data_IF_540861344065
#
_entry.id   IF_540861344065
#
_cell.length_a   1.000
_cell.length_b   1.000
_cell.length_c   1.000
_cell.angle_alpha   90.00
_cell.angle_beta   90.00
_cell.angle_gamma   90.00
#
_symmetry.space_group_name_H-M   'P 1'
#
loop_
_entity.id
_entity.type
_entity.pdbx_description
1 polymer ?
#
# COMPACT_ATOMS: atom_id res chain seq x y z
N UNK A 1 -21.15 -10.17 -56.95
CA UNK A 1 -20.49 -10.36 -55.82
C UNK A 1 -19.95 -9.01 -55.04
N UNK A 2 -21.03 -8.06 -55.07
CA UNK A 2 -20.64 -7.01 -53.76
C UNK A 2 -20.07 -7.19 -52.20
N UNK A 3 -19.12 -6.64 -52.07
CA UNK A 3 -18.40 -6.38 -50.49
C UNK A 3 -18.94 -5.47 -50.18
N UNK A 4 -20.36 -4.97 -48.78
CA UNK A 4 -20.56 -3.94 -48.60
C UNK A 4 -19.25 -3.79 -47.39
N UNK A 5 -18.74 -2.77 -47.49
CA UNK A 5 -17.84 -2.34 -46.24
C UNK A 5 -18.69 -1.97 -45.32
N UNK A 6 -18.39 -2.13 -44.06
CA UNK A 6 -19.07 -1.80 -42.94
C UNK A 6 -18.39 -0.52 -42.39
N UNK A 7 -18.49 0.91 -42.36
CA UNK A 7 -17.92 2.04 -41.86
C UNK A 7 -18.53 1.92 -40.55
N UNK A 8 -18.16 1.60 -39.47
CA UNK A 8 -18.14 1.78 -38.12
C UNK A 8 -17.92 3.36 -38.09
N UNK A 9 -19.02 4.21 -37.34
CA UNK A 9 -18.93 5.05 -36.90
C UNK A 9 -17.86 5.59 -35.90
N UNK A 10 -16.64 5.99 -36.18
CA UNK A 10 -15.50 6.33 -35.08
C UNK A 10 -15.83 7.18 -34.24
N UNK A 11 -16.39 8.46 -34.87
CA UNK A 11 -17.44 9.44 -33.93
C UNK A 11 -18.29 9.26 -32.71
N UNK A 12 -19.03 8.48 -32.86
CA UNK A 12 -19.94 7.49 -31.65
C UNK A 12 -19.19 7.06 -30.53
N UNK A 13 -18.29 6.48 -30.73
CA UNK A 13 -17.01 5.85 -29.67
C UNK A 13 -16.63 7.08 -29.06
N UNK A 14 -16.00 7.61 -29.74
CA UNK A 14 -14.99 9.47 -28.95
C UNK A 14 -16.14 9.95 -27.96
N UNK A 15 -17.73 10.21 -28.48
CA UNK A 15 -18.15 10.91 -27.65
C UNK A 15 -19.20 10.19 -26.34
N UNK A 16 -19.44 9.14 -26.40
CA UNK A 16 -19.37 7.90 -25.57
C UNK A 16 -18.36 7.46 -24.76
N UNK A 17 -17.21 8.03 -24.66
CA UNK A 17 -15.49 7.77 -24.17
C UNK A 17 -15.68 9.23 -23.79
N UNK A 18 -15.90 10.08 -24.02
CA UNK A 18 -15.61 11.42 -24.13
C UNK A 18 -16.69 11.83 -22.42
N UNK A 19 -18.41 11.36 -22.86
CA UNK A 19 -18.76 11.81 -21.82
C UNK A 19 -18.88 10.68 -20.49
N UNK A 20 -18.16 9.53 -20.74
CA UNK A 20 -17.80 8.21 -19.39
C UNK A 20 -16.87 9.01 -18.80
N UNK A 21 -15.68 10.16 -19.35
CA UNK A 21 -14.42 10.53 -18.71
C UNK A 21 -15.29 11.89 -18.15
N UNK A 22 -16.02 12.55 -18.44
CA UNK A 22 -16.60 13.55 -17.97
C UNK A 22 -17.48 13.33 -16.67
N UNK A 23 -17.95 12.37 -16.82
CA UNK A 23 -19.15 11.75 -15.76
C UNK A 23 -18.32 10.79 -14.46
N UNK A 24 -17.04 10.64 -14.90
CA UNK A 24 -16.26 9.72 -13.80
C UNK A 24 -16.09 10.98 -13.20
N UNK A 25 -15.33 12.11 -14.09
CA UNK A 25 -14.54 13.18 -13.30
C UNK A 25 -15.60 14.11 -12.68
N UNK A 26 -17.03 14.26 -13.28
CA UNK A 26 -17.70 15.04 -12.20
C UNK A 26 -18.58 14.43 -10.74
N UNK A 27 -18.17 12.71 -10.54
CA UNK A 27 -18.48 11.91 -9.82
C UNK A 27 -17.26 12.28 -8.78
N UNK A 28 -16.28 12.10 -9.16
CA UNK A 28 -15.00 12.43 -8.28
C UNK A 28 -15.46 13.85 -7.83
N UNK A 29 -15.87 14.63 -8.09
CA UNK A 29 -15.90 16.51 -7.81
C UNK A 29 -17.29 16.13 -6.73
N UNK A 30 -18.07 15.08 -7.14
CA UNK A 30 -19.36 14.97 -6.28
C UNK A 30 -18.89 14.84 -4.81
N UNK A 31 -17.87 13.48 -4.61
CA UNK A 31 -17.24 12.86 -3.59
C UNK A 31 -16.92 14.31 -2.39
N UNK A 32 -16.41 14.78 -3.23
CA UNK A 32 -15.17 15.75 -2.57
C UNK A 32 -15.82 16.87 -1.68
N UNK A 33 -17.16 16.70 -0.81
CA UNK A 33 -17.17 17.75 0.35
C UNK A 33 -17.44 17.58 1.29
N UNK A 34 -16.83 16.96 2.49
CA UNK A 34 -17.09 16.61 3.92
C UNK A 34 -15.90 16.04 4.19
N UNK A 35 -15.57 16.97 5.46
CA UNK A 35 -14.42 17.22 6.28
C UNK A 35 -14.38 15.93 7.58
N UNK A 36 -13.14 15.47 7.42
CA UNK A 36 -13.04 13.86 8.52
C UNK A 36 -11.34 13.95 9.06
N UNK A 37 -10.92 13.96 10.29
CA UNK A 37 -9.84 13.13 10.63
C UNK A 37 -9.50 12.79 9.81
N UNK A 38 -8.04 12.56 9.47
CA UNK A 38 -7.53 10.91 8.84
C UNK A 38 -7.56 9.64 10.00
N UNK A 39 -7.63 8.67 10.23
CA UNK A 39 -7.52 7.92 10.91
C UNK A 39 -5.99 7.35 10.52
N UNK A 40 -5.69 7.08 11.74
CA UNK A 40 -3.96 6.55 11.28
C UNK A 40 -3.99 5.34 10.53
N UNK A 41 -3.05 5.64 9.49
CA UNK A 41 -2.82 4.60 8.08
C UNK A 41 -1.46 3.80 8.89
N UNK A 42 -1.29 2.36 8.29
CA UNK A 42 0.03 1.74 9.03
C UNK A 42 0.78 2.14 7.71
N UNK A 43 0.08 1.86 6.38
CA UNK A 43 1.28 2.16 5.41
C UNK A 43 0.41 2.99 4.34
N UNK A 44 1.32 3.50 3.38
CA UNK A 44 0.44 4.56 2.34
C UNK A 44 0.38 3.74 1.42
N UNK A 45 1.25 2.68 1.05
CA UNK A 45 1.00 1.05 -0.06
C UNK A 45 1.45 -0.01 0.82
N UNK A 46 3.17 0.05 0.56
CA UNK A 46 3.55 -0.77 0.86
C UNK A 46 5.18 -0.47 1.92
N UNK A 47 4.53 0.98 2.50
CA UNK A 47 5.83 1.71 2.71
C UNK A 47 5.40 2.15 4.58
N UNK A 48 5.77 1.91 4.71
CA UNK A 48 4.87 2.39 7.02
C UNK A 48 4.99 3.75 7.04
N UNK A 49 3.85 4.49 7.65
CA UNK A 49 3.67 5.47 7.54
C UNK A 49 4.44 6.37 9.55
N UNK A 50 4.45 7.33 9.40
CA UNK A 50 4.82 7.64 10.88
C UNK A 50 3.83 7.79 11.60
N UNK A 51 2.22 7.27 11.44
CA UNK A 51 1.19 7.28 12.34
C UNK A 51 1.41 5.81 13.22
N UNK A 52 0.59 5.93 14.35
CA UNK A 52 0.23 4.74 15.28
C UNK A 52 -0.96 5.35 15.97
N UNK A 53 -1.53 4.08 16.35
CA UNK A 53 -3.05 4.15 16.53
C UNK A 53 -2.68 4.05 17.86
N UNK A 54 -3.80 5.15 18.33
CA UNK A 54 -4.65 5.44 20.15
C UNK A 54 -4.56 4.40 20.62
N UNK A 55 -4.56 4.74 21.47
CA UNK A 55 -5.01 3.61 22.86
C UNK A 55 -6.08 3.19 22.78
N UNK A 56 -6.40 1.48 22.01
CA UNK A 56 -7.99 0.79 22.15
C UNK A 56 -8.38 1.04 20.88
N UNK A 57 -7.91 1.74 19.90
CA UNK A 57 -8.51 1.97 18.67
C UNK A 57 -7.85 0.27 17.76
N UNK A 58 -8.74 -0.21 17.21
CA UNK A 58 -8.55 -1.38 16.49
C UNK A 58 -8.65 -0.81 14.99
N UNK A 59 -7.59 -1.10 14.42
CA UNK A 59 -7.76 -0.69 12.31
C UNK A 59 -7.36 -2.41 11.85
N UNK A 60 -8.30 -2.60 10.78
CA UNK A 60 -8.64 -3.64 9.99
C UNK A 60 -8.49 -3.21 8.41
N UNK A 61 -7.34 -4.22 7.88
CA UNK A 61 -6.91 -4.23 6.59
C UNK A 61 -6.95 -5.02 5.30
N UNK A 62 -7.56 -5.07 4.56
CA UNK A 62 -7.39 -6.22 3.66
C UNK A 62 -6.73 -5.85 2.29
N UNK A 63 -5.27 -6.13 1.87
CA UNK A 63 -4.83 -5.61 0.52
C UNK A 63 -4.94 -6.83 -0.27
N UNK A 64 -5.19 -6.74 -1.61
CA UNK A 64 -5.42 -7.34 -3.09
C UNK A 64 -4.39 -7.02 -3.90
N UNK A 65 -3.78 -7.71 -4.20
CA UNK A 65 -2.69 -7.70 -4.98
C UNK A 65 -3.13 -8.38 -6.20
N UNK A 66 -3.16 -8.03 -7.67
CA UNK A 66 -3.54 -8.75 -8.87
C UNK A 66 -2.57 -8.79 -10.01
N UNK A 67 -1.80 -9.44 -10.24
CA UNK A 67 -1.29 -9.31 -12.08
C UNK A 67 -1.80 -10.23 -12.55
N UNK A 68 -2.64 -9.75 -13.66
CA UNK A 68 -3.60 -10.81 -14.59
C UNK A 68 -2.46 -11.15 -15.77
N UNK A 69 -1.87 -10.86 -16.14
CA UNK A 69 -0.96 -11.43 -17.16
C UNK A 69 0.26 -11.79 -16.93
N UNK A 70 0.70 -13.33 -17.43
CA UNK A 70 2.03 -13.40 -17.33
C UNK A 70 3.52 -12.68 -17.55
N UNK A 71 4.34 -12.68 -17.34
CA UNK A 71 5.49 -12.29 -17.72
C UNK A 71 6.74 -12.71 -17.83
N UNK A 72 8.19 -12.71 -18.53
CA UNK A 72 9.18 -13.44 -18.66
C UNK A 72 9.66 -13.52 -16.85
N UNK A 73 9.66 -12.43 -15.93
CA UNK A 73 9.84 -12.49 -14.44
C UNK A 73 8.98 -13.61 -13.36
N UNK A 74 7.76 -12.99 -13.76
CA UNK A 74 6.97 -13.67 -12.92
C UNK A 74 5.47 -13.92 -14.07
N UNK A 75 4.76 -15.06 -13.08
CA UNK A 75 3.61 -15.40 -13.62
C UNK A 75 2.15 -14.59 -12.90
N UNK A 76 1.38 -14.52 -13.42
CA UNK A 76 0.24 -14.20 -13.18
C UNK A 76 -0.67 -14.89 -11.65
N UNK A 77 -0.67 -13.33 -10.68
CA UNK A 77 -0.86 -14.44 -9.49
C UNK A 77 -2.07 -13.35 -9.05
N UNK A 78 -2.92 -13.72 -7.78
CA UNK A 78 -3.64 -12.70 -7.00
C UNK A 78 -3.36 -13.37 -5.76
N UNK A 79 -3.01 -11.90 -4.20
CA UNK A 79 -2.86 -12.57 -3.30
C UNK A 79 -3.37 -11.32 -2.18
N UNK A 80 -3.88 -12.14 -1.55
CA UNK A 80 -4.64 -11.54 -0.39
C UNK A 80 -4.14 -11.45 0.95
N UNK A 81 -4.03 -9.69 1.66
CA UNK A 81 -3.12 -9.70 3.11
C UNK A 81 -4.08 -9.34 4.11
N UNK A 82 -4.78 -9.93 4.95
CA UNK A 82 -5.60 -9.08 5.64
C UNK A 82 -4.35 -9.04 6.98
N UNK A 83 -4.74 -7.90 7.42
CA UNK A 83 -4.03 -7.07 8.30
C UNK A 83 -4.57 -7.27 9.80
N UNK A 84 -4.88 -6.97 10.95
CA UNK A 84 -5.00 -6.24 11.87
C UNK A 84 -4.19 -5.61 12.99
N UNK A 85 -4.34 -4.62 13.61
CA UNK A 85 -3.46 -3.71 14.25
C UNK A 85 -4.30 -3.20 15.56
N UNK A 86 -3.70 -3.11 16.53
CA UNK A 86 -4.05 -2.45 17.89
C UNK A 86 -3.58 -1.21 18.27
N UNK A 87 -3.72 -0.38 18.51
CA UNK A 87 -3.36 0.75 19.46
C UNK A 87 -3.07 0.36 21.15
N UNK A 88 -1.68 0.13 21.21
CA UNK A 88 -1.24 -0.28 22.87
C UNK A 88 -1.06 0.99 23.87
N UNK A 89 -1.22 1.93 23.40
CA UNK A 89 -0.92 3.30 23.97
C UNK A 89 0.57 3.44 24.23
N UNK A 90 0.83 4.61 24.57
CA UNK A 90 2.31 5.01 25.11
C UNK A 90 3.00 5.14 23.55
N UNK A 91 2.23 5.62 22.19
CA UNK A 91 2.41 5.68 21.44
C UNK A 91 2.80 3.83 20.60
N UNK A 92 3.12 3.19 21.19
CA UNK A 92 2.73 1.84 20.72
C UNK A 92 1.07 1.14 20.27
N UNK A 93 1.87 0.38 18.47
CA UNK A 93 0.63 -0.04 18.11
C UNK A 93 1.54 -1.41 18.01
N UNK A 94 0.79 -2.91 18.09
CA UNK A 94 0.84 -4.62 17.36
C UNK A 94 -0.32 -4.56 16.71
N UNK A 95 0.50 -5.59 15.85
CA UNK A 95 -0.76 -6.54 14.89
C UNK A 95 -0.21 -7.63 14.50
N UNK A 96 -0.69 -8.00 13.62
CA UNK A 96 -0.28 -8.98 12.31
C UNK A 96 -1.21 -9.10 11.60
N UNK A 97 -0.40 -9.60 10.35
CA UNK A 97 -0.23 -9.51 8.86
C UNK A 97 -0.47 -11.36 8.61
N UNK A 98 -1.53 -11.50 8.14
CA UNK A 98 -1.43 -12.58 7.01
C UNK A 98 -0.28 -12.95 5.62
N UNK A 99 0.52 -13.29 5.27
CA UNK A 99 1.10 -12.95 3.82
C UNK A 99 0.94 -13.79 3.33
N UNK A 100 0.60 -14.25 2.10
CA UNK A 100 0.64 -15.17 1.05
C UNK A 100 -0.72 -15.19 0.23
N UNK A 101 -0.75 -16.67 -0.52
CA UNK A 101 -2.48 -16.31 -0.90
C UNK A 101 -3.01 -17.79 -0.66
N UNK A 102 -4.40 -16.83 0.15
CA UNK A 102 -5.89 -17.54 0.45
C UNK A 102 -6.64 -18.10 -0.54
N UNK A 103 -6.03 -18.09 -2.14
CA UNK A 103 -6.59 -18.88 -2.73
C UNK A 103 -6.10 -20.48 -3.60
N UNK A 104 -7.10 -21.20 -3.77
CA UNK A 104 -6.77 -22.82 -4.03
C UNK A 104 -5.32 -22.84 -4.90
N UNK A 105 -4.56 -23.64 -4.55
CA UNK A 105 -3.42 -23.92 -4.52
C UNK A 105 -2.23 -23.60 -4.32
N UNK A 106 -0.73 -23.87 -4.70
CA UNK A 106 0.54 -24.10 -3.96
C UNK A 106 0.84 -22.80 -3.41
N UNK A 107 0.43 -22.31 -1.86
CA UNK A 107 0.67 -21.45 -1.77
C UNK A 107 1.79 -21.44 0.06
N UNK A 108 2.13 -19.88 -0.12
CA UNK A 108 2.93 -19.67 1.02
C UNK A 108 1.86 -18.87 1.65
N UNK A 109 2.22 -19.45 2.72
CA UNK A 109 1.45 -18.49 4.47
C UNK A 109 2.60 -18.74 5.25
N UNK A 110 2.56 -17.26 5.40
CA UNK A 110 3.54 -16.19 6.56
C UNK A 110 2.70 -15.43 7.87
N UNK A 111 2.99 -15.97 8.99
CA UNK A 111 2.16 -15.36 9.90
C UNK A 111 3.30 -13.83 10.47
N UNK A 112 3.13 -13.00 10.02
CA UNK A 112 4.22 -11.54 10.36
C UNK A 112 3.15 -10.63 11.32
N UNK A 113 2.84 -11.34 12.57
CA UNK A 113 3.56 -10.30 14.18
C UNK A 113 3.84 -8.96 13.77
N UNK A 114 3.66 -7.74 14.07
CA UNK A 114 3.78 -6.49 14.13
C UNK A 114 4.07 -5.71 15.38
N UNK A 115 4.94 -4.78 15.46
CA UNK A 115 5.06 -3.79 16.59
C UNK A 115 6.01 -2.12 15.41
N UNK A 116 5.43 -1.23 16.19
CA UNK A 116 5.65 0.09 15.23
C UNK A 116 5.59 1.14 16.84
N UNK A 117 6.57 1.91 17.06
CA UNK A 117 6.14 3.15 18.33
C UNK A 117 7.19 3.98 17.66
N UNK A 118 6.50 5.11 17.75
CA UNK A 118 7.06 6.52 17.50
C UNK A 118 7.40 6.76 18.55
N UNK A 119 8.74 7.12 18.41
CA UNK A 119 9.95 7.52 19.15
C UNK A 119 10.04 9.10 18.85
N UNK A 120 9.46 9.92 18.17
CA UNK A 120 9.81 11.33 18.14
C UNK A 120 8.41 11.94 17.46
N UNK A 121 7.91 12.86 18.58
CA UNK A 121 6.43 13.27 17.96
C UNK A 121 6.84 14.92 17.95
N UNK A 122 6.93 15.80 16.79
CA UNK A 122 7.41 17.04 17.48
C UNK A 122 6.19 18.02 16.91
N UNK A 123 4.83 17.09 16.95
CA UNK A 123 3.80 17.90 17.23
C UNK A 123 3.15 19.39 15.93
N UNK A 124 3.45 20.44 16.63
CA UNK A 124 3.26 21.49 15.75
C UNK A 124 4.48 22.07 14.91
N UNK A 125 5.70 21.18 14.95
CA UNK A 125 6.74 20.97 14.26
C UNK A 125 6.26 20.68 12.44
N UNK A 126 5.17 19.15 13.18
CA UNK A 126 4.85 18.63 11.90
C UNK A 126 5.71 17.46 11.53
N UNK A 127 7.25 17.53 12.21
CA UNK A 127 7.63 15.99 12.36
C UNK A 127 7.25 15.09 12.85
N UNK A 128 7.81 13.68 12.63
CA UNK A 128 7.25 12.64 13.69
C UNK A 128 8.25 11.22 12.96
N UNK A 129 8.92 10.60 13.86
CA UNK A 129 9.44 9.50 13.58
C UNK A 129 9.28 8.23 14.48
N UNK A 130 9.07 7.17 13.55
CA UNK A 130 8.58 5.99 14.25
C UNK A 130 9.76 4.84 14.12
N UNK A 131 9.80 3.64 14.75
CA UNK A 131 10.96 2.19 14.56
C UNK A 131 9.25 0.54 15.00
N UNK A 132 9.92 0.20 13.76
CA UNK A 132 9.05 -1.26 13.56
C UNK A 132 9.81 -1.95 12.93
N UNK A 133 8.81 -3.54 14.00
CA UNK A 133 9.75 -4.49 13.42
C UNK A 133 8.50 -5.74 13.06
N UNK A 134 8.03 -6.35 12.20
CA UNK A 134 7.99 -7.55 11.67
C UNK A 134 8.84 -8.83 11.06
N UNK A 135 8.29 -9.70 12.68
CA UNK A 135 8.51 -10.83 12.49
C UNK A 135 8.00 -12.03 11.60
N UNK A 136 8.64 -12.56 10.36
CA UNK A 136 8.21 -13.20 9.56
C UNK A 136 7.94 -15.11 9.86
N UNK A 137 6.79 -15.44 10.12
CA UNK A 137 6.85 -17.17 10.50
C UNK A 137 6.33 -17.43 9.48
N UNK A 138 7.04 -18.25 8.75
CA UNK A 138 6.22 -19.14 7.53
C UNK A 138 5.83 -20.55 8.11
N UNK A 139 4.29 -20.72 7.62
CA UNK A 139 3.99 -21.78 8.55
C UNK A 139 3.22 -22.78 7.77
N UNK A 140 3.42 -22.16 6.12
CA UNK A 140 3.01 -23.21 5.19
C UNK A 140 4.10 -23.02 3.78
N UNK A 141 4.18 -24.15 3.29
CA UNK A 141 4.88 -23.87 2.12
C UNK A 141 6.12 -23.27 2.31
N UNK A 142 7.15 -23.28 3.06
CA UNK A 142 8.05 -22.47 3.77
C UNK A 142 9.03 -22.33 2.49
N UNK A 143 8.84 -21.08 2.04
CA UNK A 143 10.58 -20.91 1.13
C UNK A 143 11.92 -20.13 1.81
N UNK A 144 11.25 -20.02 3.03
CA UNK A 144 11.93 -19.29 3.82
C UNK A 144 12.31 -19.68 5.01
N UNK A 145 13.17 -19.43 6.11
CA UNK A 145 12.85 -19.26 6.84
C UNK A 145 12.40 -18.18 7.80
N UNK A 146 12.16 -18.18 9.43
CA UNK A 146 11.47 -16.81 10.18
C UNK A 146 13.04 -15.62 10.28
N UNK A 147 11.88 -14.54 9.99
CA UNK A 147 13.68 -13.70 9.86
C UNK A 147 12.33 -12.17 10.35
N UNK A 148 13.01 -11.47 10.00
CA UNK A 148 12.49 -9.75 10.33
C UNK A 148 12.63 -8.70 9.43
N UNK A 149 11.31 -7.91 9.29
CA UNK A 149 11.73 -6.77 8.87
C UNK A 149 12.05 -5.39 9.38
N UNK A 150 12.80 -5.20 9.84
CA UNK A 150 13.45 -3.93 10.60
C UNK A 150 13.46 -2.75 10.14
N UNK A 151 12.33 -1.44 10.40
CA UNK A 151 12.88 0.15 9.50
C UNK A 151 12.54 0.87 10.71
N UNK A 152 12.98 2.30 10.11
CA UNK A 152 13.07 3.51 10.88
C UNK A 152 12.21 4.40 9.69
N UNK A 153 11.34 5.26 10.25
CA UNK A 153 10.58 6.36 9.43
C UNK A 153 9.99 7.59 9.93
N UNK A 154 10.92 8.38 8.98
CA UNK A 154 10.83 10.26 9.50
C UNK A 154 9.31 10.39 8.71
N UNK A 155 8.59 11.09 8.89
CA UNK A 155 7.52 11.90 8.20
C UNK A 155 7.64 13.50 8.19
N UNK A 156 7.13 14.43 7.64
CA UNK A 156 7.46 15.66 7.34
C UNK A 156 5.68 16.01 7.14
N UNK A 157 5.01 16.43 8.22
CA UNK A 157 3.69 17.00 7.74
C UNK A 157 3.89 18.70 7.35
N UNK A 158 4.07 19.02 5.68
CA UNK A 158 3.65 20.66 5.70
C UNK A 158 2.19 21.17 5.79
N UNK A 159 2.23 22.34 6.13
CA UNK A 159 0.77 22.97 5.92
C UNK A 159 -0.67 22.11 6.40
N UNK A 160 0.00 21.19 7.21
CA UNK A 160 -1.10 20.47 7.76
C UNK A 160 -2.26 19.54 6.71
N UNK A 161 -1.53 19.37 5.69
CA UNK A 161 -1.64 18.21 4.82
C UNK A 161 -0.93 17.73 3.99
N UNK A 162 0.32 18.08 2.92
CA UNK A 162 1.21 17.18 2.32
C UNK A 162 2.17 16.44 3.03
N UNK A 163 2.36 15.67 3.03
CA UNK A 163 3.15 14.46 3.75
C UNK A 163 4.30 13.81 3.00
N UNK A 164 5.79 14.01 3.70
CA UNK A 164 6.68 13.66 3.38
C UNK A 164 7.46 12.46 4.16
N UNK A 165 7.70 11.58 3.58
CA UNK A 165 8.25 10.46 4.41
C UNK A 165 9.57 10.02 3.92
N UNK A 166 10.72 9.61 4.69
CA UNK A 166 11.98 8.95 4.46
C UNK A 166 12.57 8.45 5.45
N UNK A 167 13.32 6.93 5.42
CA UNK A 167 13.50 6.21 6.31
C UNK A 167 14.33 4.94 5.85
N UNK A 168 15.12 4.20 6.64
CA UNK A 168 15.53 3.45 6.67
C UNK A 168 15.11 2.09 6.96
N UNK A 169 15.61 0.67 6.26
CA UNK A 169 14.82 -0.71 6.35
C UNK A 169 16.21 -1.92 6.28
N UNK A 170 15.89 -2.87 7.44
CA UNK A 170 17.07 -4.38 7.12
C UNK A 170 16.13 -5.39 7.43
N UNK A 171 16.40 -6.32 6.31
CA UNK A 171 15.55 -7.46 5.93
C UNK A 171 16.94 -8.32 6.72
N UNK A 172 16.35 -9.54 7.94
CA UNK A 172 17.03 -10.17 8.17
C UNK A 172 17.64 -11.73 6.91
N UNK A 173 18.24 -12.21 6.79
CA UNK A 173 18.85 -12.79 6.02
C UNK A 173 18.17 -14.02 5.67
N UNK A 174 17.36 -14.46 6.00
CA UNK A 174 16.16 -15.27 5.90
C UNK A 174 15.18 -14.65 5.17
N UNK A 175 14.62 -13.44 5.00
CA UNK A 175 13.00 -12.97 4.55
C UNK A 175 13.63 -12.79 3.28
N UNK A 176 15.06 -12.81 2.60
CA UNK A 176 14.95 -11.93 1.00
C UNK A 176 16.19 -13.31 0.37
N UNK A 177 15.74 -13.04 -0.93
CA UNK A 177 16.66 -14.35 -1.74
C UNK A 177 18.03 -13.63 -1.55
N UNK A 178 19.33 -15.00 -1.36
CA UNK A 178 20.26 -14.69 -1.47
C UNK A 178 21.18 -13.59 -2.00
N UNK A 179 20.70 -13.22 -2.84
CA UNK A 179 21.65 -12.50 -3.62
C UNK A 179 20.84 -10.58 -4.20
N UNK A 180 20.12 -10.84 -2.66
CA UNK A 180 18.75 -9.31 -2.89
C UNK A 180 19.61 -9.07 -1.74
N UNK A 181 19.24 -7.32 -1.97
CA UNK A 181 19.56 -6.42 -1.13
C UNK A 181 18.75 -6.26 0.55
N UNK A 182 19.37 -6.54 1.40
CA UNK A 182 18.74 -6.74 3.04
C UNK A 182 18.56 -5.21 3.36
N UNK A 183 18.87 -3.97 3.39
CA UNK A 183 18.85 -2.90 3.13
C UNK A 183 18.89 -1.70 2.17
N UNK A 184 17.95 -0.93 2.46
CA UNK A 184 18.09 0.48 1.70
C UNK A 184 16.92 1.64 2.11
N UNK A 185 16.75 2.74 1.14
CA UNK A 185 16.15 3.28 1.93
C UNK A 185 14.32 3.34 1.24
N UNK A 186 13.30 3.80 2.60
CA UNK A 186 12.08 3.81 2.13
C UNK A 186 11.78 5.35 1.88
N UNK A 187 10.66 5.90 1.14
CA UNK A 187 9.90 7.04 1.05
C UNK A 187 8.84 6.98 0.88
N UNK A 188 8.01 7.91 1.23
CA UNK A 188 6.60 8.10 0.97
C UNK A 188 6.06 9.68 0.34
N UNK A 189 4.96 9.84 -0.21
CA UNK A 189 4.58 11.03 -0.64
C UNK A 189 2.97 10.90 -0.89
N UNK A 190 2.48 11.95 0.16
CA UNK A 190 0.60 11.92 0.43
C UNK A 190 0.25 13.43 0.10
N UNK A 191 -0.36 13.89 -1.10
CA UNK A 191 -0.91 15.45 -1.13
C UNK A 191 -2.56 15.30 -1.15
N UNK A 192 -3.39 15.33 -0.17
CA UNK A 192 -4.71 15.27 -0.21
C UNK A 192 -5.11 17.05 -1.27
N UNK A 193 -6.04 16.15 -2.02
CA UNK A 193 -6.84 17.01 -3.20
C UNK A 193 -7.84 17.83 -2.01
N UNK A 194 -8.22 16.69 -1.64
CA UNK A 194 -9.63 17.59 -1.00
C UNK A 194 -10.09 16.40 0.43
N UNK A 195 -11.13 16.63 1.31
CA UNK A 195 -11.29 15.99 2.32
C UNK A 195 -11.47 14.34 2.16
N UNK A 196 -11.54 13.86 0.93
CA UNK A 196 -11.56 12.71 0.54
C UNK A 196 -10.74 11.57 -0.39
N UNK A 197 -10.03 12.55 -0.99
CA UNK A 197 -9.46 12.29 -2.08
C UNK A 197 -7.34 12.55 -1.56
N UNK A 198 -6.71 11.56 -1.55
CA UNK A 198 -5.36 11.95 -1.56
C UNK A 198 -4.60 11.32 -2.71
N UNK A 199 -3.81 11.92 -3.51
CA UNK A 199 -2.51 11.53 -3.80
C UNK A 199 -1.43 11.23 -3.50
N UNK A 200 -0.94 9.93 -3.71
CA UNK A 200 0.51 9.16 -3.13
C UNK A 200 1.13 8.34 -3.91
N UNK A 201 2.34 8.24 -2.95
CA UNK A 201 3.24 7.19 -3.88
C UNK A 201 3.97 6.59 -2.88
N UNK A 202 4.63 5.56 -2.58
CA UNK A 202 5.43 5.33 -1.84
C UNK A 202 6.50 4.66 -2.70
N UNK A 203 7.83 4.24 -2.46
CA UNK A 203 9.23 3.87 -2.93
C UNK A 203 9.54 2.86 -1.53
N UNK A 204 9.83 1.60 -1.97
CA UNK A 204 10.66 0.83 -1.34
C UNK A 204 12.01 0.17 -2.18
N UNK A 205 12.77 0.94 -1.86
CA UNK A 205 13.92 0.68 -2.50
C UNK A 205 14.88 -0.58 -2.41
N UNK A 206 16.04 -1.04 -3.45
CA UNK A 206 16.57 -2.15 -3.42
C UNK A 206 16.11 -3.08 -4.42
N UNK A 207 16.91 -4.55 -4.44
CA UNK A 207 16.51 -4.96 -5.60
C UNK A 207 15.78 -6.39 -5.00
N UNK A 208 15.03 -7.01 -4.37
CA UNK A 208 14.47 -7.67 -3.39
C UNK A 208 12.55 -7.99 -4.14
N UNK A 209 12.14 -8.59 -3.24
CA UNK A 209 10.87 -9.03 -3.68
C UNK A 209 9.41 -7.86 -2.80
N UNK A 210 10.13 -7.42 -1.80
CA UNK A 210 9.34 -6.25 -1.79
C UNK A 210 9.92 -4.83 -2.53
N UNK A 211 10.54 -4.36 -3.51
CA UNK A 211 11.26 -3.10 -4.05
C UNK A 211 10.60 -2.96 -5.11
N UNK A 212 9.66 -1.93 -4.80
CA UNK A 212 8.51 -1.52 -5.61
C UNK A 212 8.40 0.37 -5.65
N UNK A 213 8.78 0.78 -6.40
CA UNK A 213 7.59 2.58 -6.87
C UNK A 213 6.85 2.22 -6.72
N UNK A 214 5.20 2.68 -6.03
CA UNK A 214 3.78 2.34 -6.00
C UNK A 214 2.86 4.11 -5.98
N UNK A 215 2.70 4.19 -7.16
CA UNK A 215 2.00 5.97 -7.22
C UNK A 215 0.53 4.99 -7.24
N UNK A 216 -0.11 5.68 -6.78
CA UNK A 216 -1.84 5.68 -6.42
C UNK A 216 -2.64 6.70 -5.53
N UNK A 217 -4.11 6.00 -5.27
CA UNK A 217 -5.38 7.31 -4.89
C UNK A 217 -5.39 6.38 -3.64
N UNK A 218 -5.72 6.95 -2.45
CA UNK A 218 -6.74 6.98 -1.22
C UNK A 218 -7.56 7.95 -1.25
N UNK A 219 -8.51 6.92 -1.04
CA UNK A 219 -9.97 8.01 -1.31
C UNK A 219 -10.60 6.96 0.71
N UNK A 220 -11.66 8.17 1.24
CA UNK A 220 -12.12 7.74 2.16
C UNK A 220 -13.90 8.11 1.67
N UNK A 221 -14.51 6.83 2.28
CA UNK A 221 -15.90 6.66 2.41
C UNK A 221 -16.07 6.38 3.50
N UNK A 222 -17.04 7.51 4.08
CA UNK A 222 -17.05 8.26 5.46
C UNK A 222 -16.67 8.13 6.70
N UNK A 223 -16.03 7.84 7.76
CA UNK A 223 -15.62 8.21 8.86
C UNK A 223 -14.65 6.48 9.05
N UNK A 224 -14.97 5.91 8.57
CA UNK A 224 -14.39 4.51 9.37
C UNK A 224 -13.70 3.91 8.47
N UNK A 225 -14.65 3.89 6.68
CA UNK A 225 -13.89 3.22 5.62
C UNK A 225 -12.54 4.35 4.93
N UNK A 226 -11.73 3.18 4.20
CA UNK A 226 -10.57 3.86 3.61
C UNK A 226 -10.27 3.03 2.52
N UNK A 227 -10.42 3.27 1.27
CA UNK A 227 -9.97 2.58 0.29
C UNK A 227 -8.52 3.07 -0.37
N UNK A 228 -7.83 2.42 -0.93
CA UNK A 228 -7.05 2.25 -1.73
C UNK A 228 -6.24 2.02 -3.42
N UNK A 229 -6.05 2.66 -4.12
CA UNK A 229 -5.87 2.37 -5.59
C UNK A 229 -4.72 2.39 -6.32
N UNK A 230 -3.83 1.78 -6.69
CA UNK A 230 -2.56 1.65 -6.89
C UNK A 230 -1.85 0.91 -7.71
N UNK A 231 -1.05 1.21 -8.01
CA UNK A 231 -0.04 -0.01 -9.42
C UNK A 231 1.61 0.37 -9.22
N UNK A 232 1.89 -1.31 -8.70
CA UNK A 232 3.39 -1.43 -7.94
C UNK A 232 3.95 -1.56 -9.12
N UNK A 233 5.23 -0.89 -9.33
CA UNK A 233 6.34 -0.80 -10.65
C UNK A 233 7.47 -1.36 -9.36
N UNK A 234 7.57 -2.62 -9.69
CA UNK A 234 8.88 -3.67 -9.50
C UNK A 234 10.41 -2.60 -9.87
N UNK A 235 11.10 -2.45 -9.08
CA UNK A 235 12.56 -2.29 -8.73
C UNK A 235 13.51 -3.35 -9.66
N UNK A 236 14.44 -2.48 -10.41
CA UNK A 236 15.05 -3.46 -11.55
C UNK A 236 16.11 -4.86 -10.57
N UNK A 237 15.85 -5.92 -11.72
CA UNK A 237 16.28 -7.23 -10.89
C UNK A 237 15.51 -7.76 -10.44
N UNK A 238 15.49 -8.03 -8.97
CA UNK A 238 14.41 -9.63 -8.38
C UNK A 238 13.30 -8.71 -8.65
N UNK A 239 12.56 -7.52 -8.84
CA UNK A 239 11.40 -7.18 -8.93
C UNK A 239 11.02 -6.56 -10.55
N UNK A 240 12.23 -6.93 -11.39
CA UNK A 240 12.11 -6.53 -12.55
C UNK A 240 10.38 -7.49 -13.60
N UNK A 241 9.76 -6.75 -13.96
CA UNK A 241 8.63 -7.29 -14.48
C UNK A 241 7.21 -7.93 -13.43
N UNK A 242 7.53 -7.48 -11.90
CA UNK A 242 6.67 -8.35 -11.50
C UNK A 242 5.78 -6.84 -11.09
N UNK A 243 5.11 -5.98 -12.01
CA UNK A 243 4.28 -4.90 -11.68
C UNK A 243 2.53 -5.60 -11.83
N UNK A 244 2.11 -5.05 -10.70
CA UNK A 244 0.94 -5.28 -9.98
C UNK A 244 0.10 -3.89 -9.83
N UNK A 245 -1.64 -4.98 -9.75
CA UNK A 245 -2.80 -3.92 -9.10
C UNK A 245 -2.63 -3.70 -7.53
N UNK A 246 -2.36 -3.48 -7.09
CA UNK A 246 -2.75 -3.27 -4.98
C UNK A 246 -3.57 -2.34 -5.14
N UNK A 247 -4.64 -3.04 -4.56
CA UNK A 247 -6.04 -2.37 -4.03
C UNK A 247 -5.95 -2.83 -2.20
N UNK A 248 -6.39 -2.15 -1.70
CA UNK A 248 -6.82 -1.71 -0.49
C UNK A 248 -7.94 -1.63 0.58
N UNK A 249 -8.68 -2.33 1.26
CA UNK A 249 -9.64 -1.84 2.45
C UNK A 249 -9.48 -1.42 3.57
N UNK A 250 -9.56 -0.59 3.82
CA UNK A 250 -8.78 -0.25 5.60
C UNK A 250 -10.30 0.17 6.01
N UNK A 251 -10.15 -0.62 7.21
CA UNK A 251 -11.59 -0.30 8.25
C UNK A 251 -11.26 0.15 9.84
N UNK A 252 -11.72 1.15 10.18
CA UNK A 252 -11.22 1.50 11.42
C UNK A 252 -12.58 1.29 12.78
N UNK A 253 -12.22 0.85 13.57
CA UNK A 253 -13.99 0.16 13.84
C UNK A 253 -14.21 1.50 15.51
N UNK A 254 -13.19 1.80 15.51
CA UNK A 254 -13.54 2.93 16.85
C UNK A 254 -13.56 4.03 16.44
#
# INVERSE_FOLDING_TARGET
MQRKRLVFSSKRSFELIGKAVIGFGLWVLLIAMLSIKTPAQETVFNVPTADVLDKGKVYFELDVSAKPNDSEAVGRFSSFVPRLVVGAGHHIEAGVNLLGNIQPGPDSTTIAPTIKGKVYDGKDNGWATVIGDNLFLPVRNRAYNAGTYTYVMTQKTFNKSTRVGFGGYFFSRNVVAAKANRAGGQFTFEQPLNKKVTIAADWFTGKHSAGYFTPGVIFKVGTKITGYASYSIGNQNASRGNHYFLLEFGYNFN
#
